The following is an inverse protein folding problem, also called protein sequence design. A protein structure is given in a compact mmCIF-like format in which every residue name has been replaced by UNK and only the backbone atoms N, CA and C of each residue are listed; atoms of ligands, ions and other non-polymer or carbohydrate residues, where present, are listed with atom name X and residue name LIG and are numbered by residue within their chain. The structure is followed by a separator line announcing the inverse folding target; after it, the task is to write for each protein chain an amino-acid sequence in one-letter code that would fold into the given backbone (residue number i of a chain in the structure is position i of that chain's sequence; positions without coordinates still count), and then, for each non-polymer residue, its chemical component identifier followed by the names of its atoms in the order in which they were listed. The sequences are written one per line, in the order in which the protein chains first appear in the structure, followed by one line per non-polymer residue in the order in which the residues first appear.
data_IF_878105268106
#
_entry.id   IF_878105268106
#
_cell.length_a   1.000
_cell.length_b   1.000
_cell.length_c   1.000
_cell.angle_alpha   90.00
_cell.angle_beta   90.00
_cell.angle_gamma   90.00
#
_symmetry.space_group_name_H-M   'P 1'
#
loop_
_entity.id
_entity.type
_entity.pdbx_description
1 polymer ?
#
# COMPACT_ATOMS: atom_id res chain seq x y z
N UNK A 1 27.68 -5.96 -18.07
CA UNK A 1 26.79 -5.33 -17.08
C UNK A 1 25.85 -6.83 -16.29
N UNK A 2 26.14 -7.35 -15.46
CA UNK A 2 25.88 -9.04 -15.03
C UNK A 2 24.45 -8.47 -13.99
N UNK A 3 23.68 -9.28 -13.95
CA UNK A 3 22.21 -9.11 -13.22
C UNK A 3 22.46 -8.80 -11.59
N UNK A 4 23.54 -9.14 -11.24
CA UNK A 4 24.45 -9.10 -9.58
C UNK A 4 24.57 -7.44 -9.42
N UNK A 5 25.15 -6.82 -10.73
CA UNK A 5 25.37 -5.90 -10.75
C UNK A 5 24.13 -4.75 -10.31
N UNK A 6 22.90 -4.88 -11.17
CA UNK A 6 21.73 -4.52 -11.13
C UNK A 6 21.11 -4.56 -9.69
N UNK A 7 20.97 -5.62 -9.52
CA UNK A 7 20.88 -6.32 -7.98
C UNK A 7 21.39 -4.96 -6.77
N UNK A 8 22.58 -4.70 -7.27
CA UNK A 8 23.63 -3.99 -6.13
C UNK A 8 22.85 -2.79 -6.44
N UNK A 9 22.40 -2.24 -7.49
CA UNK A 9 22.36 -0.44 -7.55
C UNK A 9 20.90 -0.68 -6.84
N UNK A 10 19.95 -1.44 -6.70
CA UNK A 10 18.58 -1.12 -5.91
C UNK A 10 18.41 -1.52 -4.89
N UNK A 11 19.90 -2.35 -3.93
CA UNK A 11 20.05 -2.38 -2.78
C UNK A 11 18.98 -4.29 -2.55
N UNK A 12 18.31 -4.66 -3.36
CA UNK A 12 17.33 -5.70 -3.39
C UNK A 12 18.23 -7.26 -2.82
N UNK A 13 19.03 -6.93 -3.43
CA UNK A 13 20.51 -8.46 -2.68
C UNK A 13 20.21 -8.02 -1.12
N UNK A 14 20.10 -7.26 -0.62
CA UNK A 14 19.66 -7.44 0.86
C UNK A 14 18.73 -8.11 1.01
N UNK A 15 17.53 -8.40 0.54
CA UNK A 15 16.12 -8.79 0.81
C UNK A 15 16.78 -10.14 0.70
N UNK A 16 16.07 -10.88 1.98
CA UNK A 16 16.77 -12.08 2.16
C UNK A 16 15.70 -13.48 1.19
N UNK A 17 16.57 -14.40 0.53
CA UNK A 17 15.64 -15.24 -0.13
C UNK A 17 14.46 -16.05 0.39
N UNK A 18 14.36 -16.20 1.98
CA UNK A 18 13.43 -16.85 2.92
C UNK A 18 12.54 -15.57 2.75
N UNK A 19 12.57 -14.32 2.46
CA UNK A 19 11.40 -13.60 2.51
C UNK A 19 10.27 -13.76 1.27
N UNK A 20 9.09 -14.12 1.80
CA UNK A 20 8.18 -14.86 0.72
C UNK A 20 7.15 -14.10 0.16
N UNK A 21 7.37 -13.85 -1.08
CA UNK A 21 6.02 -12.89 -1.84
C UNK A 21 5.35 -13.90 -2.66
N UNK A 22 3.92 -13.17 -2.33
CA UNK A 22 2.69 -13.46 -3.18
C UNK A 22 2.36 -12.64 -4.19
N UNK A 23 2.61 -12.81 -5.44
CA UNK A 23 2.52 -11.68 -6.48
C UNK A 23 0.47 -11.66 -6.73
N UNK A 24 -0.11 -10.52 -7.15
CA UNK A 24 -1.31 -10.23 -7.39
C UNK A 24 -2.25 -10.78 -6.74
N UNK A 25 -2.45 -11.57 -5.64
CA UNK A 25 -3.16 -12.12 -4.62
C UNK A 25 -4.63 -10.78 -4.44
N UNK A 26 -5.19 -11.39 -4.03
CA UNK A 26 -6.70 -10.50 -3.57
C UNK A 26 -6.51 -10.03 -2.28
N UNK A 27 -6.15 -8.27 -2.43
CA UNK A 27 -5.48 -7.66 -1.18
C UNK A 27 -6.47 -8.36 -0.22
N UNK A 28 -7.87 -7.54 -0.18
CA UNK A 28 -8.41 -8.41 0.82
C UNK A 28 -9.99 -8.08 0.51
N UNK A 29 -10.78 -9.27 0.71
CA UNK A 29 -11.74 -9.45 0.22
C UNK A 29 -12.84 -8.65 0.94
N UNK A 30 -12.69 -7.94 2.13
CA UNK A 30 -13.21 -7.18 3.33
C UNK A 30 -12.61 -5.74 2.60
N UNK A 31 -12.08 -5.29 2.09
CA UNK A 31 -11.38 -4.08 1.92
C UNK A 31 -12.21 -3.18 2.12
N UNK A 32 -12.97 -2.82 1.23
CA UNK A 32 -14.30 -1.86 1.23
C UNK A 32 -15.26 -1.56 2.13
N UNK A 33 -15.24 -2.30 3.65
CA UNK A 33 -15.72 -2.35 4.85
C UNK A 33 -14.54 -2.38 5.33
N UNK A 34 -13.44 -1.94 5.42
CA UNK A 34 -12.24 -1.74 6.23
C UNK A 34 -11.61 -0.39 5.65
N UNK A 35 -12.12 0.14 4.80
CA UNK A 35 -11.97 1.54 4.48
C UNK A 35 -13.06 2.47 5.38
N UNK A 36 -14.46 1.75 5.16
CA UNK A 36 -15.72 2.66 5.54
C UNK A 36 -15.91 2.59 7.08
N UNK A 37 -15.42 1.46 8.31
CA UNK A 37 -15.26 1.15 9.28
C UNK A 37 -14.54 1.96 10.39
N UNK A 38 -14.22 2.94 11.16
CA UNK A 38 -13.36 2.44 12.15
C UNK A 38 -13.37 1.27 12.95
N UNK A 39 -12.69 0.37 12.89
CA UNK A 39 -12.30 -0.74 13.78
C UNK A 39 -13.59 -1.14 14.66
N UNK A 40 -13.98 -2.45 14.11
CA UNK A 40 -14.42 -2.84 15.15
C UNK A 40 -13.87 -4.44 15.14
N UNK A 41 -13.04 -4.98 16.30
CA UNK A 41 -12.42 -5.88 16.05
C UNK A 41 -12.06 -6.99 14.96
N UNK A 42 -10.82 -6.45 14.33
CA UNK A 42 -10.37 -7.04 12.96
C UNK A 42 -8.94 -7.31 13.69
N UNK A 43 -8.75 -8.48 13.03
CA UNK A 43 -7.62 -9.34 12.92
C UNK A 43 -6.22 -8.85 12.53
N UNK A 44 -6.73 -7.69 11.83
CA UNK A 44 -5.53 -6.52 11.17
C UNK A 44 -5.84 -5.26 11.39
N UNK A 45 -4.55 -4.18 11.24
CA UNK A 45 -4.80 -3.18 10.85
C UNK A 45 -3.57 -2.85 9.88
N UNK A 46 -4.31 -1.90 9.38
CA UNK A 46 -3.61 -0.97 8.03
C UNK A 46 -2.66 0.40 8.41
N UNK A 47 -1.11 -0.43 8.37
CA UNK A 47 -0.49 1.18 8.11
C UNK A 47 -0.10 1.77 6.98
N UNK A 48 -0.78 2.96 7.46
CA UNK A 48 -0.65 4.14 6.02
C UNK A 48 0.96 4.76 5.98
N UNK A 49 1.20 4.54 7.26
CA UNK A 49 2.61 5.55 7.54
C UNK A 49 3.70 5.26 7.04
N UNK A 50 3.56 3.75 7.74
CA UNK A 50 4.98 2.59 7.98
C UNK A 50 6.03 3.74 8.73
N UNK A 51 5.37 3.62 9.93
CA UNK A 51 6.57 3.99 11.27
C UNK A 51 7.76 2.96 11.34
N UNK A 52 8.93 3.63 10.79
CA UNK A 52 9.82 2.89 11.61
C UNK A 52 10.71 3.65 12.63
N UNK A 53 10.51 2.48 13.83
CA UNK A 53 10.33 2.70 15.06
C UNK A 53 12.08 3.00 15.08
N UNK A 54 13.39 2.48 14.76
CA UNK A 54 14.35 2.22 14.82
C UNK A 54 15.29 3.78 14.28
N UNK A 55 14.18 4.55 13.43
CA UNK A 55 14.28 5.45 13.11
C UNK A 55 13.56 6.86 13.16
N UNK A 56 12.30 6.64 14.34
CA UNK A 56 11.97 7.45 14.49
C UNK A 56 11.06 8.25 13.73
N UNK A 57 10.59 7.94 12.49
CA UNK A 57 10.52 8.56 11.08
C UNK A 57 8.86 7.61 10.48
N UNK A 58 7.90 8.71 9.47
CA UNK A 58 7.31 7.62 8.93
C UNK A 58 7.90 7.64 7.54
N UNK A 59 7.51 6.66 6.83
CA UNK A 59 8.25 6.07 5.21
C UNK A 59 7.59 7.40 4.58
N UNK A 60 5.97 6.87 4.64
CA UNK A 60 5.20 7.34 3.77
C UNK A 60 4.98 8.83 3.50
N UNK A 61 4.81 9.75 2.62
CA UNK A 61 4.54 11.15 2.44
C UNK A 61 3.47 11.23 2.49
N UNK A 62 2.90 12.61 3.21
CA UNK A 62 1.03 12.70 3.39
C UNK A 62 0.70 12.37 2.22
N UNK A 63 -1.05 12.30 1.64
CA UNK A 63 -1.42 12.51 0.99
C UNK A 63 -1.64 14.04 0.37
N UNK A 64 -1.16 13.80 -1.40
CA UNK A 64 -1.30 15.07 -2.46
C UNK A 64 -1.80 15.05 -3.45
N UNK A 65 -2.52 14.38 -3.76
CA UNK A 65 -3.22 13.42 -4.60
C UNK A 65 -4.06 14.67 -4.86
N UNK A 66 -4.41 15.67 -6.14
CA UNK A 66 -5.03 16.61 -6.82
C UNK A 66 -6.45 16.33 -6.85
N UNK A 67 -7.46 16.73 -7.15
CA UNK A 67 -8.80 16.31 -7.46
C UNK A 67 -8.75 15.46 -8.88
N UNK A 68 -8.28 16.23 -10.21
CA UNK A 68 -7.93 15.27 -11.01
C UNK A 68 -7.88 14.02 -10.98
N UNK A 69 -6.51 14.13 -10.24
CA UNK A 69 -5.70 12.54 -10.22
C UNK A 69 -6.51 11.18 -9.46
N UNK A 70 -7.94 11.90 -7.98
CA UNK A 70 -8.64 11.29 -7.50
C UNK A 70 -9.91 10.98 -8.56
N UNK A 71 -10.37 11.64 -9.01
CA UNK A 71 -11.46 11.63 -10.29
C UNK A 71 -11.00 10.60 -11.03
N UNK A 72 -10.08 10.60 -11.92
CA UNK A 72 -9.70 9.32 -12.60
C UNK A 72 -9.45 8.15 -11.81
N UNK A 73 -8.76 7.81 -10.96
CA UNK A 73 -8.48 6.65 -10.26
C UNK A 73 -9.94 5.77 -9.67
N UNK A 74 -10.82 7.27 -9.12
CA UNK A 74 -12.30 6.39 -9.03
C UNK A 74 -13.27 6.11 -10.38
N UNK A 75 -13.15 6.72 -11.26
CA UNK A 75 -13.43 6.18 -12.39
C UNK A 75 -12.56 5.14 -13.10
N UNK A 76 -11.58 4.84 -12.77
CA UNK A 76 -10.77 3.59 -13.17
C UNK A 76 -11.44 2.51 -12.35
N UNK A 77 -12.15 2.42 -11.26
CA UNK A 77 -12.41 1.43 -10.36
C UNK A 77 -13.72 0.83 -11.20
N UNK A 78 -14.68 2.25 -11.25
CA UNK A 78 -15.85 2.37 -12.17
C UNK A 78 -15.69 1.27 -13.66
N UNK A 79 -14.80 1.59 -14.42
CA UNK A 79 -14.59 1.37 -15.86
C UNK A 79 -13.95 -0.03 -15.86
N UNK A 80 -13.33 -0.81 -14.48
CA UNK A 80 -12.54 -1.79 -14.44
C UNK A 80 -11.23 -1.80 -15.58
N UNK A 81 -10.88 -1.04 -15.30
CA UNK A 81 -9.43 -0.37 -16.23
C UNK A 81 -7.94 -1.05 -15.12
N UNK A 82 -7.32 -1.65 -16.04
CA UNK A 82 -6.11 -1.97 -14.71
C UNK A 82 -5.13 -1.22 -13.86
N UNK A 83 -5.65 -1.83 -12.56
CA UNK A 83 -4.77 -0.87 -11.48
C UNK A 83 -3.73 -2.25 -10.96
N UNK A 84 -2.46 -1.14 -11.00
CA UNK A 84 -1.44 -2.08 -11.21
C UNK A 84 -1.55 -2.21 -8.97
N UNK A 85 -0.91 -3.35 -8.68
CA UNK A 85 -1.35 -4.32 -7.29
C UNK A 85 -0.47 -2.98 -5.90
N UNK A 86 -1.14 -3.18 -4.89
CA UNK A 86 -0.37 -2.61 -4.24
C UNK A 86 0.35 -3.28 -3.63
N UNK A 87 1.51 -2.96 -3.43
CA UNK A 87 2.64 -3.68 -2.16
C UNK A 87 2.24 -3.14 -1.23
N UNK A 88 2.39 -4.81 -0.17
CA UNK A 88 2.17 -4.61 1.14
C UNK A 88 3.01 -5.67 2.08
N UNK A 89 3.52 -5.47 3.07
CA UNK A 89 3.70 -6.47 4.04
C UNK A 89 2.83 -6.66 5.34
N UNK A 90 3.19 -8.28 5.24
CA UNK A 90 2.23 -8.24 6.27
C UNK A 90 2.72 -9.29 7.22
N UNK A 91 2.57 -8.59 8.94
CA UNK A 91 3.67 -9.41 9.52
C UNK A 91 2.66 -10.66 10.16
N UNK A 92 3.07 -12.10 10.18
CA UNK A 92 1.64 -13.13 10.36
C UNK A 92 3.30 -14.00 12.22
N UNK A 93 2.16 -13.46 13.11
CA UNK A 93 2.25 -13.92 13.98
C UNK A 93 2.23 -15.63 14.52
N UNK A 94 3.20 -16.14 14.91
CA UNK A 94 2.84 -17.86 14.86
C UNK A 94 2.24 -17.96 16.46
N UNK A 95 1.77 -17.01 16.60
CA UNK A 95 0.80 -17.44 18.11
C UNK A 95 -0.89 -17.65 17.11
N UNK A 96 -1.30 -18.74 17.37
CA UNK A 96 -2.29 -19.32 16.71
C UNK A 96 -3.65 -18.43 16.84
N UNK A 97 -3.50 -16.94 16.76
CA UNK A 97 -4.67 -15.84 16.07
C UNK A 97 -3.72 -14.98 15.38
N UNK A 98 -4.71 -15.16 14.60
CA UNK A 98 -4.31 -13.80 13.64
C UNK A 98 -5.00 -12.48 14.43
N UNK A 99 -4.91 -12.47 15.52
CA UNK A 99 -5.15 -11.34 16.35
C UNK A 99 -4.08 -9.97 16.17
N UNK A 100 -4.16 -8.91 16.06
CA UNK A 100 -2.81 -7.72 15.31
C UNK A 100 -1.98 -8.06 14.61
N UNK A 101 -2.45 -8.40 13.59
CA UNK A 101 -1.87 -8.79 12.22
C UNK A 101 -1.42 -6.96 11.63
N UNK A 102 -0.44 -6.46 11.61
CA UNK A 102 -0.07 -5.39 11.08
C UNK A 102 0.06 -5.36 9.47
N UNK A 103 -0.56 -4.67 8.50
CA UNK A 103 0.01 -4.66 7.37
C UNK A 103 -0.21 -3.18 6.31
N UNK A 104 1.88 -3.53 6.43
CA UNK A 104 2.16 -1.70 5.81
C UNK A 104 2.36 -1.76 4.63
N UNK A 105 1.19 -0.54 4.44
CA UNK A 105 1.55 0.07 2.91
C UNK A 105 2.43 0.19 2.45
N UNK A 106 3.62 -0.97 1.37
CA UNK A 106 4.67 -0.25 0.82
C UNK A 106 4.34 0.92 -0.27
N UNK A 107 3.76 0.14 -1.00
CA UNK A 107 3.20 1.59 -2.39
C UNK A 107 1.53 1.38 -2.13
N UNK A 108 1.18 2.29 -2.94
CA UNK A 108 -0.59 2.31 -3.07
C UNK A 108 -0.88 3.37 -1.72
N UNK A 109 -0.70 3.93 -0.83
CA UNK A 109 -1.23 4.73 -0.29
C UNK A 109 -2.32 5.93 -0.72
N UNK A 110 -2.11 6.56 -1.47
CA UNK A 110 -2.49 7.43 -2.18
C UNK A 110 -3.78 6.98 -2.89
N UNK A 111 -3.38 5.58 -3.66
CA UNK A 111 -5.09 5.19 -3.83
C UNK A 111 -6.09 4.88 -2.98
N UNK A 112 -5.50 3.61 -1.79
CA UNK A 112 -6.22 3.46 -0.74
C UNK A 112 -7.03 4.72 0.01
N UNK A 113 -6.12 5.66 0.15
CA UNK A 113 -6.47 7.04 0.93
C UNK A 113 -7.84 7.72 -0.07
N UNK A 114 -7.56 7.31 -1.22
CA UNK A 114 -8.86 8.06 -2.22
C UNK A 114 -9.59 7.05 -2.26
N UNK A 115 -10.06 5.95 -1.77
CA UNK A 115 -11.09 5.27 -2.05
C UNK A 115 -11.86 5.45 -0.39
N UNK A 116 -11.01 5.21 0.59
CA UNK A 116 -11.49 6.00 1.49
C UNK A 116 -12.48 7.49 1.74
N UNK A 117 -11.82 8.14 0.80
CA UNK A 117 -12.19 9.83 1.02
C UNK A 117 -13.57 9.74 0.35
N UNK A 118 -13.32 9.06 -0.87
CA UNK A 118 -14.61 8.72 -1.85
C UNK A 118 -15.98 8.72 -1.01
N UNK A 119 -16.01 6.94 -0.32
CA UNK A 119 -16.89 6.42 0.33
C UNK A 119 -17.16 7.33 1.52
N UNK A 120 -16.50 7.82 1.93
CA UNK A 120 -17.03 9.04 2.80
C UNK A 120 -17.53 10.89 2.29
N UNK A 121 -17.35 10.73 0.91
CA UNK A 121 -17.63 11.77 0.86
C UNK A 121 -17.40 13.09 0.78
N UNK A 122 -15.76 12.65 0.69
CA UNK A 122 -14.72 13.79 0.93
C UNK A 122 -14.47 14.51 -0.49
N UNK A 123 -14.67 14.25 -1.65
CA UNK A 123 -14.90 14.88 -3.03
C UNK A 123 -15.80 14.12 -3.83
N UNK A 124 -16.02 14.98 -4.61
CA UNK A 124 -17.09 14.05 -6.07
C UNK A 124 -16.44 13.55 -7.13
N UNK A 125 -16.84 12.76 -8.27
CA UNK A 125 -16.28 12.24 -9.43
C UNK A 125 -16.79 13.25 -10.19
N UNK A 126 -16.26 13.70 -11.23
CA UNK A 126 -17.14 14.36 -12.51
C UNK A 126 -17.40 13.29 -13.72
N UNK A 127 -18.64 13.47 -13.97
CA UNK A 127 -19.30 12.62 -14.85
C UNK A 127 -20.75 13.70 -15.83
N UNK A 128 -20.27 13.57 -16.94
CA UNK A 128 -20.59 14.92 -17.69
C UNK A 128 -20.79 16.16 -17.31
N UNK A 129 -19.44 16.55 -16.75
CA UNK A 129 -19.63 17.68 -15.89
C UNK A 129 -20.38 18.04 -14.86
N UNK A 130 -21.21 17.43 -14.42
CA UNK A 130 -21.93 16.92 -13.41
C UNK A 130 -20.76 16.46 -12.00
N UNK A 131 -20.98 16.66 -10.47
CA UNK A 131 -20.10 16.31 -9.78
C UNK A 131 -21.25 15.25 -8.73
N UNK A 132 -20.51 14.36 -8.82
CA UNK A 132 -21.54 12.87 -7.93
C UNK A 132 -20.33 12.42 -6.63
N UNK A 133 -21.44 12.74 -5.94
CA UNK A 133 -20.53 11.64 -4.36
C UNK A 133 -21.29 10.36 -4.14
N UNK A 134 -19.96 9.46 -3.49
CA UNK A 134 -20.53 7.90 -3.42
C UNK A 134 -21.91 8.21 -2.62
N UNK A 135 -22.27 8.83 -2.22
CA UNK A 135 -23.60 9.10 -1.10
C UNK A 135 -24.64 9.10 -2.56
N UNK A 136 -24.87 9.63 -3.90
CA UNK A 136 -25.29 9.88 -4.77
C UNK A 136 -25.93 8.67 -5.60
N UNK A 137 -25.04 7.65 -5.25
CA UNK A 137 -24.84 6.29 -6.37
C UNK A 137 -26.43 5.98 -5.66
N UNK A 138 -26.94 4.78 -6.51
CA UNK A 138 -27.84 4.28 -6.25
C UNK A 138 -27.26 2.82 -5.97
N UNK A 139 -28.49 2.20 -5.06
CA UNK A 139 -27.60 0.63 -4.64
C UNK A 139 -27.20 -0.08 -5.27
N UNK A 140 -27.16 -0.21 -6.65
CA UNK A 140 -26.92 -1.32 -7.71
C UNK A 140 -25.06 -0.65 -7.70
N UNK A 141 -25.38 0.45 -8.41
CA UNK A 141 -24.00 1.34 -8.31
C UNK A 141 -23.18 0.77 -6.89
N UNK A 142 -23.73 1.41 -5.80
CA UNK A 142 -22.98 1.19 -4.82
C UNK A 142 -22.23 -0.41 -4.19
N UNK A 143 -23.24 -1.07 -4.66
CA UNK A 143 -22.74 -2.77 -4.47
C UNK A 143 -21.83 -2.96 -5.76
N UNK A 144 -21.80 -2.53 -6.55
CA UNK A 144 -20.74 -2.59 -7.55
C UNK A 144 -19.36 -2.06 -7.35
N UNK A 145 -19.30 -0.89 -6.95
CA UNK A 145 -18.60 -0.39 -6.58
C UNK A 145 -17.47 -0.91 -5.62
N UNK A 146 -18.59 -1.38 -4.46
CA UNK A 146 -18.00 -2.10 -3.34
C UNK A 146 -16.91 -3.59 -3.99
N UNK A 147 -17.75 -4.55 -4.47
CA UNK A 147 -17.21 -5.66 -4.90
C UNK A 147 -15.89 -5.21 -6.03
N UNK A 148 -15.91 -4.08 -6.70
CA UNK A 148 -14.82 -3.82 -7.69
C UNK A 148 -13.50 -3.32 -6.50
N UNK A 149 -13.55 -2.86 -5.34
CA UNK A 149 -12.90 -2.42 -4.19
C UNK A 149 -12.24 -3.66 -3.84
N UNK A 150 -13.23 -4.63 -3.49
CA UNK A 150 -12.74 -5.63 -2.88
C UNK A 150 -11.90 -6.84 -3.71
N UNK A 151 -12.55 -6.40 -5.26
CA UNK A 151 -11.45 -7.30 -6.00
C UNK A 151 -10.33 -6.64 -6.23
N UNK A 152 -9.22 -5.60 -5.70
CA UNK A 152 -8.30 -5.29 -5.84
C UNK A 152 -6.91 -5.75 -5.30
N UNK A 153 -5.32 -6.22 -5.99
CA UNK A 153 -5.18 -6.90 -6.02
C UNK A 153 -3.74 -6.45 -4.98
N UNK A 154 -2.70 -7.13 -4.37
CA UNK A 154 -1.85 -6.88 -3.95
C UNK A 154 -0.45 -7.98 -4.24
N UNK A 155 0.84 -7.32 -4.19
CA UNK A 155 1.85 -8.32 -4.18
C UNK A 155 2.21 -8.13 -2.54
N UNK A 156 2.56 -9.48 -1.91
CA UNK A 156 2.37 -9.40 -0.42
C UNK A 156 3.88 -9.73 0.14
N UNK A 157 4.35 -9.05 0.77
CA UNK A 157 5.60 -9.94 1.30
C UNK A 157 5.47 -10.02 2.60
N UNK A 158 5.28 -11.35 2.97
CA UNK A 158 5.34 -11.66 4.20
C UNK A 158 6.40 -12.31 5.00
N UNK A 159 6.05 -11.40 6.56
CA UNK A 159 7.03 -11.24 7.56
C UNK A 159 6.69 -12.33 8.74
N UNK A 160 7.42 -12.93 9.08
CA UNK A 160 7.71 -14.18 9.98
C UNK A 160 8.12 -14.06 11.42
N UNK A 161 7.88 -14.60 12.31
CA UNK A 161 8.76 -14.45 13.59
C UNK A 161 9.31 -13.32 13.91
N UNK A 162 10.15 -13.37 14.64
CA UNK A 162 10.85 -11.64 15.79
C UNK A 162 12.02 -10.93 14.58
N UNK A 163 12.70 -10.52 15.30
CA UNK A 163 14.02 -9.85 14.97
C UNK A 163 15.04 -10.34 14.40
N UNK A 164 15.09 -11.79 15.15
CA UNK A 164 15.99 -12.83 15.03
C UNK A 164 15.85 -13.82 14.10
N UNK A 165 14.76 -13.86 13.40
CA UNK A 165 14.19 -15.23 12.08
C UNK A 165 14.51 -14.02 10.67
N UNK A 166 15.14 -15.26 10.00
CA UNK A 166 15.50 -14.66 8.92
C UNK A 166 14.68 -14.39 7.87
N UNK A 167 13.11 -14.91 8.27
CA UNK A 167 12.24 -14.39 7.58
C UNK A 167 11.06 -13.01 8.16
N UNK A 168 12.03 -12.32 9.36
CA UNK A 168 11.21 -11.14 9.64
C UNK A 168 11.88 -9.84 8.64
N UNK A 169 11.15 -9.28 8.62
CA UNK A 169 11.41 -7.80 7.44
C UNK A 169 11.57 -6.84 8.45
N UNK A 170 12.80 -6.64 8.66
CA UNK A 170 13.29 -5.11 9.65
C UNK A 170 12.93 -3.86 8.84
N UNK A 171 13.26 -2.63 9.40
CA UNK A 171 13.01 -1.07 9.29
C UNK A 171 13.74 -1.10 8.28
N UNK A 172 15.36 -1.73 7.90
CA UNK A 172 16.01 -1.36 6.68
C UNK A 172 15.24 -1.81 5.70
N UNK A 173 14.62 -3.63 5.73
CA UNK A 173 14.06 -4.01 4.78
C UNK A 173 12.87 -3.04 4.26
N UNK A 174 12.19 -2.67 4.97
CA UNK A 174 11.07 -1.67 4.51
C UNK A 174 11.68 -0.82 3.49
N UNK A 175 12.76 -0.28 3.70
CA UNK A 175 13.00 1.02 3.14
C UNK A 175 13.73 0.75 2.12
N UNK A 176 14.11 -0.39 1.84
CA UNK A 176 14.60 -1.03 0.96
C UNK A 176 13.42 -1.02 -0.26
N UNK A 177 12.75 -1.99 0.40
CA UNK A 177 11.23 -2.32 -0.60
C UNK A 177 10.71 -1.07 -0.92
N UNK A 178 10.51 0.26 0.18
CA UNK A 178 9.72 1.36 -0.36
C UNK A 178 10.90 1.82 -1.92
N UNK A 179 11.72 1.99 -1.65
CA UNK A 179 12.79 2.91 -2.56
C UNK A 179 12.67 1.54 -3.82
N UNK A 180 12.92 0.84 -3.59
CA UNK A 180 12.37 -0.26 -5.29
C UNK A 180 11.42 -0.08 -6.04
N UNK A 181 9.81 -0.04 -5.16
CA UNK A 181 8.55 0.60 -6.07
C UNK A 181 8.24 1.96 -5.89
N UNK A 182 8.86 2.50 -5.16
CA UNK A 182 8.12 4.26 -5.28
C UNK A 182 9.47 4.81 -6.46
N UNK A 183 10.51 4.58 -6.14
CA UNK A 183 11.19 5.38 -7.41
C UNK A 183 11.52 4.63 -8.97
N UNK A 184 10.81 3.70 -9.21
CA UNK A 184 10.77 3.29 -10.16
C UNK A 184 9.22 4.01 -11.01
N UNK A 185 8.26 4.47 -10.42
CA UNK A 185 7.28 5.74 -10.72
C UNK A 185 7.41 6.89 -10.65
N UNK A 186 6.46 7.45 -9.98
CA UNK A 186 6.21 9.26 -9.92
C UNK A 186 6.98 9.57 -9.12
N UNK A 187 7.45 10.68 -9.08
CA UNK A 187 9.39 10.97 -8.96
C UNK A 187 8.71 11.25 -7.88
N UNK A 188 9.44 10.72 -6.85
CA UNK A 188 9.30 11.06 -5.66
C UNK A 188 10.62 12.61 -5.31
N UNK A 189 10.66 13.73 -4.42
CA UNK A 189 11.68 14.20 -4.63
C UNK A 189 12.82 14.24 -4.47
N UNK A 190 13.89 14.39 -5.10
CA UNK A 190 15.24 13.62 -4.67
C UNK A 190 15.79 13.86 -3.57
N UNK A 191 15.12 15.21 -2.67
CA UNK A 191 15.54 15.16 -1.01
C UNK A 191 15.13 13.98 -0.41
N UNK A 192 13.68 13.33 -1.08
CA UNK A 192 13.22 12.94 0.20
C UNK A 192 14.00 11.12 -0.33
N UNK A 193 14.56 11.01 -1.47
CA UNK A 193 15.06 9.34 -1.83
C UNK A 193 16.27 9.83 -0.97
N UNK A 194 16.99 10.90 -1.53
CA UNK A 194 18.21 11.08 -0.80
C UNK A 194 18.51 10.85 1.17
N UNK A 195 17.52 11.25 1.76
CA UNK A 195 17.21 11.17 3.08
C UNK A 195 16.94 9.76 3.36
N UNK A 196 16.22 9.07 2.81
CA UNK A 196 16.09 7.28 2.65
C UNK A 196 17.76 7.07 2.67
N UNK A 197 17.61 7.43 1.59
CA UNK A 197 19.50 6.58 1.21
C UNK A 197 20.50 6.85 2.26
N UNK A 198 20.32 7.94 2.91
CA UNK A 198 21.72 8.45 4.16
C UNK A 198 21.05 7.29 5.21
N UNK A 199 19.46 6.86 5.93
CA UNK A 199 19.41 6.09 6.86
C UNK A 199 20.29 4.64 6.75
N UNK A 200 20.54 4.30 5.72
CA UNK A 200 20.89 3.19 5.14
C UNK A 200 22.24 2.36 5.59
N UNK A 201 23.08 3.77 5.37
CA UNK A 201 24.42 3.75 5.68
C UNK A 201 25.07 2.78 5.09
N UNK A 202 24.84 2.48 3.66
CA UNK A 202 25.36 1.91 2.38
C UNK A 202 26.34 2.91 1.56
N UNK A 203 27.63 2.23 2.26
CA UNK A 203 28.43 3.01 1.77
C UNK A 203 28.89 1.73 0.31
#
# INVERSE_FOLDING_TARGET
MKLEEIKKCTNMYLIPKSIHLNRGVLFDYRLFEALTEPKKERDYTYDFDVYLPKYGINLQRPYVWKHYQQNEFILSILLEKPIQPFIVIQYINDTNHRENTIVYIIDGKQRLLTIKKFIHNKFPIIVNGKEVYFKDFDDELKRYFESRVNYLTADVYYSYGDENDESYINDDMKIILFNFYNFSGTPQTEKHKNKLQSLLNIK
#
